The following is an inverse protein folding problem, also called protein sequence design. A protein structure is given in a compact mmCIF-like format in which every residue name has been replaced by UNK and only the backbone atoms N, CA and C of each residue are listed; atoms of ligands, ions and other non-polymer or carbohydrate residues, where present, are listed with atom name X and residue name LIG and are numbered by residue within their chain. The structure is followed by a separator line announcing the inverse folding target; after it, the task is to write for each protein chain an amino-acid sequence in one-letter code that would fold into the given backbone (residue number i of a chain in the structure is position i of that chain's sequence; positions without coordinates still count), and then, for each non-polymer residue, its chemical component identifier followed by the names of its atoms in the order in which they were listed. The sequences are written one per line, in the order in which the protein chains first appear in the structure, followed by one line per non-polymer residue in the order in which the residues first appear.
data_IF_819792187544
#
_entry.id   IF_819792187544
#
_cell.length_a   1.000
_cell.length_b   1.000
_cell.length_c   1.000
_cell.angle_alpha   90.00
_cell.angle_beta   90.00
_cell.angle_gamma   90.00
#
_symmetry.space_group_name_H-M   'P 1'
#
loop_
_entity.id
_entity.type
_entity.pdbx_description
1 polymer ?
#
# COMPACT_ATOMS: atom_id res chain seq x y z
N UNK A 1 -6.76 -0.35 -24.07
CA UNK A 1 -6.49 0.85 -22.97
C UNK A 1 -5.24 2.09 -23.80
N UNK A 2 -5.40 2.91 -23.64
CA UNK A 2 -4.85 3.55 -24.36
C UNK A 2 -3.57 4.21 -23.10
N UNK A 3 -2.81 3.73 -22.78
CA UNK A 3 -2.02 3.58 -21.41
C UNK A 3 -0.86 4.59 -21.98
N UNK A 4 -0.28 5.72 -21.59
CA UNK A 4 1.01 6.64 -21.98
C UNK A 4 2.09 6.10 -21.57
N UNK A 5 2.99 6.49 -22.00
CA UNK A 5 4.75 6.09 -21.88
C UNK A 5 4.75 6.86 -20.27
N UNK A 6 4.45 7.70 -20.41
CA UNK A 6 4.97 8.39 -18.59
C UNK A 6 4.10 7.74 -17.74
N UNK A 7 2.44 7.26 -17.67
CA UNK A 7 1.95 5.74 -16.70
C UNK A 7 2.02 4.48 -16.80
N UNK A 8 2.69 3.86 -17.62
CA UNK A 8 3.22 2.79 -17.85
C UNK A 8 4.44 2.39 -16.96
N UNK A 9 5.53 3.67 -17.40
CA UNK A 9 6.83 3.61 -16.53
C UNK A 9 6.72 3.74 -14.72
N UNK A 10 5.61 4.55 -14.42
CA UNK A 10 5.15 4.98 -13.07
C UNK A 10 4.70 3.31 -12.44
N UNK A 11 3.60 3.43 -13.05
CA UNK A 11 2.73 1.75 -13.04
C UNK A 11 4.00 0.36 -12.70
N UNK A 12 4.83 0.56 -13.43
CA UNK A 12 5.61 -0.59 -13.66
C UNK A 12 6.95 -0.15 -12.41
N UNK A 13 7.26 0.80 -11.95
CA UNK A 13 8.32 1.31 -11.18
C UNK A 13 7.87 1.22 -9.55
N UNK A 14 6.61 1.68 -9.32
CA UNK A 14 5.54 1.81 -8.07
C UNK A 14 5.73 0.73 -6.99
N UNK A 15 5.60 -0.30 -7.43
CA UNK A 15 5.79 -1.67 -6.56
C UNK A 15 7.59 -1.61 -6.13
N UNK A 16 8.56 -1.36 -6.62
CA UNK A 16 9.63 -1.96 -6.35
C UNK A 16 10.64 -0.59 -6.10
N UNK A 17 10.22 0.80 -6.14
CA UNK A 17 10.60 2.03 -5.91
C UNK A 17 9.94 2.96 -5.43
N UNK A 18 8.75 3.22 -4.86
CA UNK A 18 7.91 3.65 -3.96
C UNK A 18 6.96 4.57 -4.61
N UNK A 19 6.07 5.18 -4.19
CA UNK A 19 5.03 6.25 -4.72
C UNK A 19 5.75 7.81 -4.83
N UNK A 20 6.41 8.32 -4.36
CA UNK A 20 7.40 9.17 -4.25
C UNK A 20 8.61 8.97 -5.46
N UNK A 21 9.31 7.94 -5.17
CA UNK A 21 10.64 7.53 -5.86
C UNK A 21 9.82 7.35 -7.30
N UNK A 22 8.75 7.06 -7.65
CA UNK A 22 8.47 6.69 -9.33
C UNK A 22 7.92 8.02 -9.69
N UNK A 23 7.56 8.90 -9.38
CA UNK A 23 6.85 10.49 -9.44
C UNK A 23 8.06 10.93 -9.91
N UNK A 24 9.11 10.65 -9.65
CA UNK A 24 10.92 11.32 -9.91
C UNK A 24 10.98 10.96 -10.95
N UNK A 25 10.40 9.45 -11.04
CA UNK A 25 11.27 9.40 -12.40
C UNK A 25 10.53 10.00 -13.42
N UNK A 26 9.36 10.32 -13.61
CA UNK A 26 9.11 11.10 -14.61
C UNK A 26 8.91 12.67 -14.07
N UNK A 27 9.38 12.85 -13.30
CA UNK A 27 10.12 14.58 -12.80
C UNK A 27 9.70 15.30 -14.53
N UNK A 28 10.31 15.13 -15.52
CA UNK A 28 10.58 16.06 -16.38
C UNK A 28 9.42 16.56 -17.00
N UNK A 29 8.56 15.32 -16.77
CA UNK A 29 7.24 14.96 -17.95
C UNK A 29 6.22 15.69 -17.15
N UNK A 30 6.69 15.92 -15.39
CA UNK A 30 5.13 16.69 -14.29
C UNK A 30 4.44 17.74 -14.52
N UNK A 31 5.22 18.54 -15.68
CA UNK A 31 4.80 19.78 -16.04
C UNK A 31 3.64 19.94 -17.20
N UNK A 32 4.07 18.91 -18.26
CA UNK A 32 3.15 18.57 -19.29
C UNK A 32 2.05 17.45 -19.15
N UNK A 33 2.05 16.54 -18.31
CA UNK A 33 1.05 15.97 -18.14
C UNK A 33 -0.19 16.34 -17.77
N UNK A 34 -1.47 15.71 -18.82
CA UNK A 34 -2.65 15.57 -18.28
C UNK A 34 -2.91 15.35 -17.23
N UNK A 35 -4.49 15.80 -16.79
CA UNK A 35 -5.22 15.64 -15.76
C UNK A 35 -5.46 13.93 -15.26
N UNK A 36 -5.50 13.60 -16.52
CA UNK A 36 -5.95 12.01 -16.37
C UNK A 36 -4.63 10.89 -16.48
N UNK A 37 -3.56 11.74 -16.66
CA UNK A 37 -2.49 10.76 -16.50
C UNK A 37 -1.80 11.33 -15.05
N UNK A 38 -1.46 12.41 -14.39
CA UNK A 38 -1.38 12.83 -13.41
C UNK A 38 -2.81 11.66 -12.32
N UNK A 39 -4.09 11.99 -12.26
CA UNK A 39 -4.66 11.11 -11.79
C UNK A 39 -4.21 9.66 -11.92
N UNK A 40 -3.95 9.00 -13.05
CA UNK A 40 -3.34 7.93 -12.78
C UNK A 40 -1.65 7.52 -12.22
N UNK A 41 -1.00 8.19 -11.71
CA UNK A 41 0.12 8.56 -11.47
C UNK A 41 0.22 8.50 -9.92
N UNK A 42 -0.79 8.95 -9.59
CA UNK A 42 -1.12 9.11 -8.31
C UNK A 42 -1.93 7.71 -7.53
N UNK A 43 -3.00 7.39 -7.99
CA UNK A 43 -3.24 6.45 -8.46
C UNK A 43 -2.96 5.00 -7.74
N UNK A 44 -1.78 4.92 -9.33
CA UNK A 44 -0.65 3.64 -9.20
C UNK A 44 -0.11 3.71 -7.57
N UNK A 45 0.46 4.77 -7.22
CA UNK A 45 1.56 5.50 -6.11
C UNK A 45 0.72 5.08 -5.16
N UNK A 46 -0.23 5.08 -5.09
CA UNK A 46 -1.63 4.46 -3.37
C UNK A 46 -1.80 3.17 -3.84
N UNK A 47 -1.85 2.75 -4.79
CA UNK A 47 -2.39 1.08 -4.85
C UNK A 47 -0.98 0.17 -4.72
N UNK A 48 0.01 0.91 -4.86
CA UNK A 48 1.21 -0.77 -4.52
C UNK A 48 1.90 0.03 -3.34
N UNK A 49 2.70 -0.92 -3.37
CA UNK A 49 3.44 -0.64 -1.54
C UNK A 49 5.13 -0.71 -2.10
N UNK A 50 5.84 0.21 -1.49
CA UNK A 50 7.34 0.35 -1.81
C UNK A 50 7.75 -1.08 -1.49
N UNK A 51 8.88 -1.28 -2.20
CA UNK A 51 10.07 -2.25 -2.01
C UNK A 51 11.25 -2.11 -0.19
N UNK A 52 10.74 -1.09 -0.12
CA UNK A 52 10.88 -0.59 1.68
C UNK A 52 10.44 -0.78 2.56
N UNK A 53 9.00 -1.04 2.60
CA UNK A 53 8.21 -0.69 3.45
C UNK A 53 7.27 -2.54 2.97
N UNK A 54 7.82 -3.34 2.04
CA UNK A 54 7.76 -4.41 1.63
C UNK A 54 8.74 -5.56 3.07
N UNK A 55 9.99 -4.54 2.87
CA UNK A 55 10.59 -5.64 3.91
C UNK A 55 10.17 -5.06 5.25
N UNK A 56 9.54 -4.26 5.38
CA UNK A 56 9.55 -3.79 7.07
C UNK A 56 7.73 -4.61 7.29
N UNK A 57 7.20 -4.79 6.42
CA UNK A 57 6.06 -5.45 6.65
C UNK A 57 6.36 -6.75 7.06
N UNK A 58 6.92 -7.45 6.28
CA UNK A 58 7.86 -8.87 6.63
C UNK A 58 8.58 -8.88 7.89
N UNK A 59 9.55 -7.95 8.31
CA UNK A 59 9.33 -8.05 9.76
C UNK A 59 8.62 -8.06 11.15
N UNK A 60 7.56 -7.73 10.64
CA UNK A 60 5.92 -7.68 11.74
C UNK A 60 5.28 -8.54 11.18
N UNK A 61 6.14 -9.74 10.80
CA UNK A 61 5.23 -11.04 10.37
C UNK A 61 4.28 -11.00 9.40
N UNK A 62 3.96 -10.44 8.48
CA UNK A 62 3.19 -10.70 7.07
C UNK A 62 3.74 -11.47 6.32
N UNK A 63 2.69 -12.44 5.94
CA UNK A 63 3.31 -13.32 5.05
C UNK A 63 3.88 -12.54 3.58
N UNK A 64 4.91 -12.60 3.11
CA UNK A 64 5.53 -12.22 1.74
C UNK A 64 4.82 -12.00 0.58
N UNK A 65 4.42 -13.71 1.01
CA UNK A 65 3.14 -13.87 -0.62
C UNK A 65 2.42 -13.14 -1.14
N UNK A 66 1.47 -13.07 0.38
CA UNK A 66 0.36 -12.11 0.32
C UNK A 66 0.41 -10.53 -0.32
N UNK A 67 1.51 -9.73 0.12
CA UNK A 67 2.46 -8.86 -0.11
C UNK A 67 2.63 -8.60 -1.79
N UNK A 68 3.47 -9.73 -2.20
CA UNK A 68 3.80 -9.53 -3.41
C UNK A 68 2.53 -10.01 -4.41
N UNK A 69 1.94 -10.94 -4.14
CA UNK A 69 0.40 -11.05 -5.12
C UNK A 69 -0.92 -9.95 -4.70
N UNK A 70 -0.50 -9.76 -4.24
CA UNK A 70 -1.74 -7.71 -3.94
C UNK A 70 -0.79 -6.51 -4.36
N UNK A 71 0.12 -6.55 -4.38
CA UNK A 71 1.24 -5.52 -5.51
C UNK A 71 0.95 -5.63 -6.98
N UNK A 72 0.98 -6.85 -7.54
CA UNK A 72 0.83 -7.31 -8.81
C UNK A 72 -0.16 -7.91 -9.06
N UNK A 73 -1.70 -7.76 -8.55
CA UNK A 73 -2.61 -7.58 -8.80
C UNK A 73 -3.05 -5.75 -8.59
N UNK A 74 -2.22 -5.15 -8.14
CA UNK A 74 -3.43 -3.52 -8.01
C UNK A 74 -2.95 -2.65 -9.16
N UNK A 75 -1.69 -2.83 -9.55
CA UNK A 75 -1.52 -2.20 -11.00
C UNK A 75 -2.31 -2.24 -12.19
N UNK A 76 -2.73 -3.40 -12.60
CA UNK A 76 -3.78 -3.65 -13.63
C UNK A 76 -4.96 -2.94 -12.77
N UNK A 77 -5.38 -3.16 -11.87
CA UNK A 77 -6.77 -2.61 -11.13
C UNK A 77 -6.03 -0.68 -11.11
N UNK A 78 -5.70 -0.51 -10.93
CA UNK A 78 -5.42 0.99 -10.48
C UNK A 78 -5.10 1.80 -12.00
N UNK A 79 -4.87 0.89 -13.16
CA UNK A 79 -4.93 1.42 -14.50
C UNK A 79 -6.14 0.98 -15.09
N UNK A 80 -6.88 0.16 -14.35
CA UNK A 80 -8.39 0.39 -15.08
C UNK A 80 -9.51 0.76 -14.32
N UNK A 81 -9.09 1.29 -12.89
CA UNK A 81 -10.07 2.19 -12.23
C UNK A 81 -9.83 3.70 -12.58
N UNK A 82 -8.29 3.96 -12.36
CA UNK A 82 -8.37 5.33 -13.20
C UNK A 82 -8.59 5.87 -14.38
N UNK A 83 -8.38 5.12 -15.44
CA UNK A 83 -9.21 5.20 -16.67
C UNK A 83 -10.72 5.17 -17.18
N UNK A 84 -11.11 4.41 -16.15
CA UNK A 84 -12.31 4.75 -15.74
C UNK A 84 -13.25 6.36 -15.02
N UNK A 85 -12.63 6.33 -14.28
CA UNK A 85 -12.77 7.21 -13.31
C UNK A 85 -12.73 9.18 -14.09
N UNK A 86 -11.61 9.20 -14.87
CA UNK A 86 -10.58 9.91 -15.61
C UNK A 86 -10.10 9.78 -17.19
N UNK A 87 -11.56 9.52 -17.96
CA UNK A 87 -11.12 9.02 -19.27
C UNK A 87 -10.09 10.20 -20.19
N UNK A 88 -8.84 9.33 -20.77
CA UNK A 88 -7.96 10.38 -21.63
C UNK A 88 -8.88 10.69 -22.68
N UNK A 89 -9.09 12.20 -22.57
CA UNK A 89 -9.81 13.18 -23.73
C UNK A 89 -8.64 13.89 -24.48
N UNK A 90 -7.75 14.07 -24.31
CA UNK A 90 -6.35 14.67 -24.53
C UNK A 90 -5.08 14.36 -24.98
N UNK A 91 -4.72 14.42 -25.96
CA UNK A 91 -3.12 13.97 -26.51
C UNK A 91 -2.17 14.26 -25.75
N UNK A 92 -1.95 12.88 -24.95
CA UNK A 92 -0.65 13.09 -24.07
C UNK A 92 0.39 13.02 -25.04
N UNK A 93 1.93 13.88 -24.25
CA UNK A 93 2.91 14.10 -24.91
C UNK A 93 3.37 12.94 -24.72
N UNK A 94 3.63 11.87 -24.41
CA UNK A 94 4.20 10.75 -24.24
C UNK A 94 3.47 9.27 -25.09
N UNK A 95 2.48 9.81 -26.02
CA UNK A 95 1.48 9.11 -26.75
C UNK A 95 2.53 8.67 -27.67
N UNK A 96 3.14 7.54 -28.05
CA UNK A 96 3.86 6.74 -29.02
C UNK A 96 4.97 7.88 -29.44
N UNK A 97 5.79 8.68 -29.05
CA UNK A 97 6.98 9.13 -28.89
C UNK A 97 7.50 9.99 -27.54
N UNK A 98 8.35 9.57 -27.12
CA UNK A 98 9.33 10.03 -25.97
C UNK A 98 10.14 11.29 -26.29
N UNK A 99 9.34 12.22 -25.85
CA UNK A 99 9.64 13.78 -25.92
C UNK A 99 10.28 14.15 -25.16
N UNK A 100 11.55 14.54 -25.02
CA UNK A 100 11.99 14.34 -23.29
C UNK A 100 11.77 16.49 -23.35
N UNK A 101 11.52 16.62 -22.33
CA UNK A 101 10.48 18.67 -22.45
C UNK A 101 12.51 19.11 -21.85
N UNK A 102 12.93 19.95 -22.98
CA UNK A 102 13.96 20.19 -22.14
C UNK A 102 13.91 21.42 -21.22
N UNK A 103 14.22 21.00 -20.21
CA UNK A 103 13.56 22.05 -18.59
C UNK A 103 15.23 22.62 -18.60
N UNK A 104 15.52 23.86 -18.63
CA UNK A 104 16.45 24.90 -19.25
C UNK A 104 17.36 25.20 -17.82
N UNK A 105 16.01 24.98 -16.44
CA UNK A 105 16.50 25.79 -15.14
C UNK A 105 16.93 25.03 -14.79
N UNK A 106 16.89 23.70 -14.89
CA UNK A 106 17.71 22.59 -13.71
C UNK A 106 18.71 21.66 -14.17
N UNK A 107 19.15 21.86 -15.60
CA UNK A 107 20.05 20.94 -16.42
C UNK A 107 21.69 20.76 -15.21
N UNK A 108 21.64 19.89 -14.85
CA UNK A 108 23.28 19.09 -13.69
C UNK A 108 24.57 19.64 -14.89
N UNK A 109 25.00 20.05 -14.87
CA UNK A 109 26.87 20.28 -15.31
C UNK A 109 27.49 18.98 -15.39
N UNK A 110 27.50 18.48 -14.24
CA UNK A 110 27.83 17.13 -14.69
C UNK A 110 26.87 16.03 -13.88
N UNK A 111 27.58 14.22 -13.99
CA UNK A 111 26.40 13.51 -13.05
C UNK A 111 26.46 13.68 -11.75
N UNK A 112 28.18 14.28 -11.30
CA UNK A 112 28.44 14.60 -9.49
C UNK A 112 27.23 15.34 -9.30
N UNK A 113 26.68 16.41 -9.57
CA UNK A 113 26.38 17.42 -9.56
C UNK A 113 24.65 17.04 -9.57
N UNK A 114 24.23 16.28 -10.59
CA UNK A 114 22.84 15.79 -10.46
C UNK A 114 22.47 14.57 -9.48
N UNK A 115 23.55 14.03 -9.09
CA UNK A 115 23.24 12.82 -7.70
C UNK A 115 23.35 14.08 -6.74
N UNK A 116 24.17 15.21 -6.17
CA UNK A 116 23.76 15.94 -5.34
C UNK A 116 22.54 16.52 -5.30
N UNK A 117 21.74 17.11 -6.31
CA UNK A 117 20.25 17.61 -6.31
C UNK A 117 19.29 16.57 -5.96
N UNK A 118 19.41 15.15 -6.55
CA UNK A 118 18.71 14.25 -6.06
C UNK A 118 18.82 13.91 -4.95
N UNK A 119 20.15 14.13 -4.34
CA UNK A 119 19.94 13.45 -3.33
C UNK A 119 19.65 14.54 -1.76
N UNK A 120 19.39 15.56 -2.39
CA UNK A 120 18.72 16.76 -1.79
C UNK A 120 17.66 16.84 -1.70
N UNK A 121 16.87 16.55 -2.84
CA UNK A 121 15.73 16.59 -2.91
C UNK A 121 15.14 15.16 -2.25
N UNK A 122 15.55 14.27 -2.16
CA UNK A 122 15.19 13.28 -1.77
C UNK A 122 15.38 13.23 0.04
N UNK A 123 16.03 13.65 0.63
CA UNK A 123 16.08 14.16 1.99
C UNK A 123 14.78 15.37 2.09
N UNK A 124 15.05 15.78 1.30
CA UNK A 124 13.59 16.99 1.82
C UNK A 124 12.36 16.55 1.37
N UNK A 125 12.19 15.75 0.49
CA UNK A 125 10.90 14.70 0.33
C UNK A 125 10.50 13.76 1.44
N UNK A 126 11.89 12.95 2.14
CA UNK A 126 11.70 11.95 3.04
C UNK A 126 11.48 12.80 4.06
N UNK A 127 11.75 13.67 4.58
CA UNK A 127 11.53 14.42 5.84
C UNK A 127 10.27 14.79 5.97
N UNK A 128 9.66 15.64 5.03
CA UNK A 128 8.43 16.17 4.69
C UNK A 128 7.47 15.13 5.04
N UNK A 129 7.74 13.63 4.36
CA UNK A 129 6.80 12.60 4.67
C UNK A 129 6.95 12.33 6.33
N UNK A 130 7.82 11.94 7.29
CA UNK A 130 8.16 11.70 8.18
C UNK A 130 7.57 12.62 9.04
N UNK A 131 7.70 14.05 8.84
CA UNK A 131 6.90 15.13 9.30
C UNK A 131 5.22 14.87 9.42
N UNK A 132 4.65 14.80 8.15
CA UNK A 132 3.50 14.73 8.10
C UNK A 132 2.93 13.23 8.81
N UNK A 133 3.76 12.22 8.95
CA UNK A 133 3.65 11.04 9.06
C UNK A 133 3.03 11.35 11.18
N UNK A 134 4.26 11.80 11.58
CA UNK A 134 4.12 12.61 13.01
C UNK A 134 3.26 13.35 13.44
N UNK A 135 2.48 14.35 12.28
CA UNK A 135 1.43 15.15 12.78
C UNK A 135 0.22 14.87 12.50
N UNK A 136 0.09 13.53 11.70
CA UNK A 136 -0.99 13.09 11.50
C UNK A 136 -1.42 12.07 13.03
N UNK A 137 0.03 11.12 13.63
CA UNK A 137 0.02 10.24 14.27
C UNK A 137 -0.39 11.09 15.92
N UNK A 138 0.07 12.19 15.93
CA UNK A 138 0.03 13.34 17.46
C UNK A 138 -1.40 13.35 17.10
N UNK A 139 -2.45 14.26 16.23
CA UNK A 139 -3.31 14.39 15.45
C UNK A 139 -4.55 13.19 15.83
N UNK A 140 -4.46 12.03 15.63
CA UNK A 140 -4.98 10.80 15.88
C UNK A 140 -4.74 10.64 17.26
N UNK A 141 -3.97 10.46 18.12
CA UNK A 141 -3.62 10.75 19.58
C UNK A 141 -4.64 11.53 20.23
N UNK A 142 -4.49 12.41 19.99
CA UNK A 142 -5.37 13.71 20.58
C UNK A 142 -6.90 13.68 20.11
N UNK A 143 -7.41 13.12 19.04
CA UNK A 143 -8.97 13.03 18.99
C UNK A 143 -8.90 11.40 19.74
N UNK A 144 -8.57 10.41 19.64
CA UNK A 144 -8.46 9.08 20.49
C UNK A 144 -8.97 9.41 21.63
N UNK A 145 -7.79 10.34 22.53
CA UNK A 145 -7.86 11.10 23.55
C UNK A 145 -9.76 11.48 24.35
N UNK A 146 -9.57 12.56 23.33
CA UNK A 146 -10.74 13.39 23.75
C UNK A 146 -11.76 12.55 23.15
N UNK A 147 -12.32 11.46 22.62
CA UNK A 147 -12.50 10.76 22.56
C UNK A 147 -13.27 9.83 23.34
N UNK A 148 -12.31 9.05 23.94
CA UNK A 148 -12.17 7.91 25.32
C UNK A 148 -12.56 8.85 26.38
N UNK A 149 -12.41 10.14 26.76
CA UNK A 149 -12.10 11.07 27.76
C UNK A 149 -14.13 11.55 27.79
N UNK A 150 -14.88 11.42 26.38
CA UNK A 150 -16.16 11.96 26.32
C UNK A 150 -16.87 10.38 26.11
N UNK A 151 -16.32 9.78 25.59
CA UNK A 151 -16.92 8.08 25.93
C UNK A 151 -17.10 7.43 27.33
N UNK A 152 -16.22 8.26 27.95
CA UNK A 152 -16.41 7.88 29.51
C UNK A 152 -17.76 8.32 30.12
N UNK A 153 -18.06 9.47 29.82
CA UNK A 153 -18.70 10.82 30.27
C UNK A 153 -20.39 9.93 29.88
N UNK A 154 -19.92 9.55 28.86
CA UNK A 154 -21.57 9.19 28.39
C UNK A 154 -21.42 7.59 28.30
N UNK A 155 -20.63 6.97 29.19
CA UNK A 155 -20.71 4.95 29.46
C UNK A 155 -20.83 3.98 28.33
N UNK A 156 -19.84 4.77 27.20
CA UNK A 156 -19.28 4.00 25.94
C UNK A 156 -18.06 3.82 26.25
N UNK A 157 -17.87 2.70 26.60
CA UNK A 157 -16.46 1.90 26.18
C UNK A 157 -16.11 1.74 25.17
N UNK A 158 -14.79 2.33 24.87
CA UNK A 158 -13.76 2.39 23.70
C UNK A 158 -14.12 2.79 22.20
N UNK A 159 -14.82 4.22 22.71
CA UNK A 159 -15.20 5.11 22.10
C UNK A 159 -13.75 5.76 21.14
N UNK A 160 -13.20 5.19 20.13
CA UNK A 160 -12.06 5.51 18.99
C UNK A 160 -12.64 6.51 18.13
N UNK A 161 -11.58 6.95 17.56
CA UNK A 161 -11.60 7.54 15.71
C UNK A 161 -11.55 5.95 14.84
N UNK A 162 -10.80 5.28 15.10
CA UNK A 162 -10.93 4.04 14.89
C UNK A 162 -12.32 2.93 14.48
N UNK A 163 -13.38 3.32 15.60
CA UNK A 163 -14.05 2.49 15.70
C UNK A 163 -15.19 3.29 14.83
N UNK A 164 -15.59 4.53 15.10
CA UNK A 164 -16.26 5.33 14.15
C UNK A 164 -15.76 5.34 12.54
N UNK A 165 -14.79 5.39 11.84
CA UNK A 165 -14.21 5.32 10.84
C UNK A 165 -14.70 3.62 10.44
N UNK A 166 -14.46 2.72 11.39
CA UNK A 166 -14.91 1.18 10.79
C UNK A 166 -16.11 1.71 10.60
N UNK A 167 -17.39 1.89 11.17
CA UNK A 167 -18.96 1.77 10.87
C UNK A 167 -19.13 2.27 9.62
N UNK A 168 -18.43 3.37 9.58
CA UNK A 168 -18.35 4.57 8.32
C UNK A 168 -18.14 3.37 6.80
N UNK A 169 -16.91 2.81 7.12
CA UNK A 169 -16.64 1.91 6.19
C UNK A 169 -16.87 0.59 6.07
N UNK A 170 -17.55 0.32 6.95
CA UNK A 170 -18.48 -0.68 7.26
C UNK A 170 -19.32 -1.48 5.70
N UNK A 171 -20.00 -0.64 5.19
CA UNK A 171 -20.88 -1.04 3.58
C UNK A 171 -19.37 -1.10 2.98
N UNK A 172 -18.39 -0.40 2.79
CA UNK A 172 -17.62 -1.00 1.86
C UNK A 172 -16.95 -2.18 2.11
N UNK A 173 -16.56 -2.69 3.19
CA UNK A 173 -15.79 -3.69 3.55
C UNK A 173 -16.93 -5.33 3.17
N UNK A 174 -18.25 -4.74 3.20
CA UNK A 174 -19.00 -5.91 2.97
C UNK A 174 -19.18 -5.75 1.36
N UNK A 175 -19.22 -4.94 0.75
CA UNK A 175 -19.27 -5.20 -0.98
C UNK A 175 -17.87 -5.57 -1.88
N UNK A 176 -16.51 -5.48 -0.61
CA UNK A 176 -15.71 -5.60 -1.09
C UNK A 176 -15.78 -7.61 -1.00
N UNK A 177 -16.47 -8.17 -0.46
CA UNK A 177 -16.85 -9.80 -0.45
C UNK A 177 -16.27 -9.86 0.61
N UNK A 178 -15.60 -9.33 1.81
CA UNK A 178 -15.09 -9.52 3.10
C UNK A 178 -16.17 -10.77 3.84
N UNK A 179 -15.87 -11.74 4.39
CA UNK A 179 -16.35 -12.77 5.38
C UNK A 179 -17.26 -12.32 6.72
N UNK A 180 -18.85 -12.77 6.32
CA UNK A 180 -19.38 -12.59 8.06
C UNK A 180 -18.77 -12.81 9.02
N UNK A 181 -18.10 -13.43 9.03
CA UNK A 181 -17.57 -14.36 10.67
C UNK A 181 -16.62 -13.72 11.46
N UNK A 182 -17.64 -12.32 11.62
CA UNK A 182 -17.13 -11.20 13.13
C UNK A 182 -15.47 -10.49 12.37
N UNK A 183 -14.66 -10.49 11.10
CA UNK A 183 -13.79 -10.26 10.62
C UNK A 183 -14.21 -8.84 9.80
N UNK A 184 -15.37 -8.67 9.38
CA UNK A 184 -15.71 -7.37 8.60
C UNK A 184 -15.61 -6.65 9.27
N UNK A 185 -16.03 -5.99 10.51
CA UNK A 185 -15.73 -4.75 11.33
C UNK A 185 -14.40 -4.25 11.30
N UNK A 186 -13.54 -5.52 11.47
CA UNK A 186 -11.65 -5.46 12.06
C UNK A 186 -11.55 -4.80 10.51
N UNK A 187 -11.87 -6.15 9.26
CA UNK A 187 -11.03 -5.24 8.28
C UNK A 187 -11.71 -3.87 7.78
N UNK A 188 -12.84 -3.53 7.78
CA UNK A 188 -13.29 -2.03 8.02
C UNK A 188 -12.56 -0.89 8.67
N UNK A 189 -12.27 -1.32 9.82
CA UNK A 189 -11.46 -0.20 10.88
C UNK A 189 -10.10 -0.24 10.00
N UNK A 190 -9.61 -1.35 9.38
CA UNK A 190 -8.16 -1.31 8.81
C UNK A 190 -8.18 -0.66 7.69
N UNK A 191 -9.31 -0.51 7.02
CA UNK A 191 -9.62 0.51 5.64
C UNK A 191 -9.30 1.90 5.58
N UNK A 192 -10.22 2.07 6.81
CA UNK A 192 -10.26 3.16 7.50
C UNK A 192 -9.29 3.95 8.03
N UNK A 193 -8.59 3.33 8.71
CA UNK A 193 -7.41 3.89 8.98
C UNK A 193 -6.17 3.81 8.17
N UNK A 194 -6.38 3.11 7.42
CA UNK A 194 -5.64 3.75 5.89
C UNK A 194 -5.64 4.48 5.61
N UNK A 195 -7.42 4.61 5.21
CA UNK A 195 -7.64 6.04 4.67
C UNK A 195 -7.31 7.74 5.67
N UNK A 196 -7.87 7.19 6.49
CA UNK A 196 -7.29 8.85 7.95
C UNK A 196 -6.17 9.09 7.92
N UNK A 197 -5.65 7.92 8.48
CA UNK A 197 -3.71 7.78 8.73
C UNK A 197 -2.61 7.66 7.79
N UNK A 198 -2.68 6.52 7.80
CA UNK A 198 -1.46 5.50 6.59
C UNK A 198 -1.55 4.53 6.54
N UNK A 199 -1.22 3.81 6.02
CA UNK A 199 -0.92 1.94 5.97
C UNK A 199 -0.40 1.42 7.12
N UNK A 200 1.17 2.16 7.60
CA UNK A 200 1.61 1.75 8.69
C UNK A 200 1.02 1.50 10.08
N UNK A 201 0.75 3.17 10.09
CA UNK A 201 -0.49 3.33 11.71
C UNK A 201 -1.46 1.96 11.40
N UNK A 202 -2.37 1.65 10.28
CA UNK A 202 -3.55 0.70 10.15
C UNK A 202 -2.37 -1.12 10.18
N UNK A 203 -1.14 -1.14 10.05
CA UNK A 203 -0.21 -2.47 10.30
C UNK A 203 -0.33 -2.54 11.60
N UNK A 204 0.48 -1.27 12.17
CA UNK A 204 0.61 -1.13 13.57
C UNK A 204 -0.41 -1.61 15.07
N UNK A 205 -1.28 -1.50 14.01
CA UNK A 205 -2.83 -1.53 15.06
C UNK A 205 -3.62 -2.69 15.07
N UNK A 206 -3.33 -3.03 13.33
CA UNK A 206 -3.66 -4.58 13.78
C UNK A 206 -3.66 -5.42 13.96
N UNK A 207 -4.78 -6.39 14.99
CA UNK A 207 -4.37 -7.35 15.07
C UNK A 207 -4.18 -8.72 14.13
N UNK A 208 -3.80 -8.11 12.85
CA UNK A 208 -3.07 -9.20 11.98
C UNK A 208 -2.61 -9.79 12.03
N UNK A 209 -1.11 -9.49 12.42
CA UNK A 209 -0.26 -10.70 12.76
C UNK A 209 -0.80 -11.97 13.24
N UNK A 210 -1.83 -11.77 14.28
CA UNK A 210 -2.12 -12.74 14.67
C UNK A 210 -3.48 -13.90 14.26
N UNK A 211 -3.82 -13.03 13.28
CA UNK A 211 -4.77 -13.77 12.53
C UNK A 211 -4.40 -14.94 11.53
N UNK A 212 -3.09 -13.79 10.88
CA UNK A 212 -2.15 -14.73 9.73
C UNK A 212 -0.88 -15.14 10.72
N UNK A 213 -0.66 -15.48 11.50
CA UNK A 213 -0.15 -16.37 12.43
C UNK A 213 -0.83 -17.47 12.78
N UNK A 214 -2.28 -17.69 13.43
CA UNK A 214 -2.85 -18.49 13.22
C UNK A 214 -3.84 -19.27 12.28
N UNK A 215 -4.02 -19.33 10.88
CA UNK A 215 -4.26 -19.63 9.74
C UNK A 215 -3.24 -20.03 9.15
N UNK A 216 -1.85 -20.13 9.29
CA UNK A 216 -0.67 -20.80 9.11
C UNK A 216 -0.37 -21.50 9.93
N UNK A 217 -0.67 -21.37 11.22
CA UNK A 217 -0.23 -22.64 12.03
C UNK A 217 -1.45 -23.67 11.77
N UNK A 218 -2.87 -23.37 11.40
CA UNK A 218 -3.97 -24.36 11.03
C UNK A 218 -3.76 -25.15 9.46
N UNK A 219 -2.88 -24.54 8.91
CA UNK A 219 -2.77 -24.93 7.79
C UNK A 219 -1.57 -25.95 8.06
N UNK A 220 -0.28 -25.49 8.40
CA UNK A 220 0.61 -26.49 8.23
C UNK A 220 0.51 -27.77 9.58
N UNK A 221 -0.86 -27.81 10.55
CA UNK A 221 -1.28 -29.05 10.86
C UNK A 221 -1.73 -30.05 9.60
N UNK A 222 -2.31 -29.17 9.11
CA UNK A 222 -3.20 -30.07 7.79
C UNK A 222 -2.44 -30.82 6.88
N UNK A 223 -1.09 -30.38 6.85
CA UNK A 223 -0.29 -31.04 5.63
C UNK A 223 0.85 -32.19 6.24
N UNK A 224 0.39 -32.94 7.15
CA UNK A 224 1.50 -34.07 7.63
C UNK A 224 0.81 -34.97 7.15
N UNK A 225 1.44 -35.77 6.27
CA UNK A 225 0.85 -36.99 5.46
C UNK A 225 1.10 -37.81 6.32
N UNK A 226 0.51 -38.64 6.69
CA UNK A 226 0.04 -39.88 7.65
C UNK A 226 1.22 -40.21 7.06
N UNK A 227 2.32 -40.96 7.31
CA UNK A 227 3.23 -42.21 6.70
C UNK A 227 2.32 -43.50 7.22
N UNK A 228 1.91 -44.25 5.98
CA UNK A 228 1.16 -45.80 6.26
C UNK A 228 1.97 -46.39 6.88
N UNK A 229 2.09 -46.73 8.24
CA UNK A 229 2.66 -47.79 9.08
C UNK A 229 2.53 -49.09 8.32
N UNK A 230 3.78 -49.76 7.71
CA UNK A 230 4.26 -50.98 7.11
C UNK A 230 4.50 -51.55 8.10
N UNK A 231 4.17 -52.79 8.41
CA UNK A 231 5.04 -53.85 9.24
C UNK A 231 5.98 -54.06 8.65
N UNK A 232 7.23 -53.93 8.61
CA UNK A 232 8.51 -55.00 8.63
C UNK A 232 8.23 -56.37 8.81
N UNK A 233 7.78 -57.00 8.08
CA UNK A 233 8.09 -58.45 8.83
C UNK A 233 9.56 -58.90 8.20
N UNK A 234 10.25 -59.02 9.28
CA UNK A 234 11.44 -59.32 9.35
C UNK A 234 11.34 -60.98 8.99
N UNK A 235 12.34 -62.06 8.43
CA UNK A 235 11.86 -63.26 8.54
C UNK A 235 13.12 -64.06 9.58
N UNK A 236 12.31 -64.81 10.01
CA UNK A 236 12.94 -65.77 11.09
C UNK A 236 14.50 -66.58 10.76
N UNK A 237 15.28 -66.53 11.51
CA UNK A 237 16.69 -67.31 11.07
C UNK A 237 16.60 -68.82 10.95
N UNK A 238 17.40 -69.41 10.38
CA UNK A 238 17.31 -70.88 9.87
C UNK A 238 18.48 -71.60 10.47
#
# INVERSE_FOLDING_TARGET
MSVSGAEAVVAAASPFVGQGESAMLIKPYIPHLTDAELHQVMTSGFATIAGSVLAAYISMGISPLALVSSCVMSIPASLAISKLRYPEIEESLTAGQIIVPKDQDEKPSNSLHAFANGSWLGIKVGGMIIAALLCILALLGLCNGLLTWWGRYLNIHELTVQLIVGYIFYPVAFLLGVERNGDLLKVSQLIGIKVVANEFVAVSFAPFASIYSLNNSSSSSQHSPAMPDTPICLPAPA
#
